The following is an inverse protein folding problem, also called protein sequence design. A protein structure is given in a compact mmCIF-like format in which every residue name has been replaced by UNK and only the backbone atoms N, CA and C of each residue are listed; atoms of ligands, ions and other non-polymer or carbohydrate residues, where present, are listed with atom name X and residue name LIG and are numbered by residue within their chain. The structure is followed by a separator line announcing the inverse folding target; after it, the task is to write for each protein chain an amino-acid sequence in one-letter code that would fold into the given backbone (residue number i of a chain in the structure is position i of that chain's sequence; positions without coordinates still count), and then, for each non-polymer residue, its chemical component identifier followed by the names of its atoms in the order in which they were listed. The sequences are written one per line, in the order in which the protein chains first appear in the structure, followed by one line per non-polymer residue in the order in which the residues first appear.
data_IF_581066152501
#
_entry.id   IF_581066152501
#
_cell.length_a   1.000
_cell.length_b   1.000
_cell.length_c   1.000
_cell.angle_alpha   90.00
_cell.angle_beta   90.00
_cell.angle_gamma   90.00
#
_symmetry.space_group_name_H-M   'P 1'
#
loop_
_entity.id
_entity.type
_entity.pdbx_description
1 polymer ?
#
# COMPACT_ATOMS: atom_id res chain seq x y z
N UNK A 1 6.76 -5.79 -13.98
CA UNK A 1 6.50 -4.53 -13.42
C UNK A 1 6.44 -4.29 -12.10
N UNK A 2 5.08 -5.45 -11.64
CA UNK A 2 5.28 -5.24 -10.13
C UNK A 2 6.48 -5.44 -9.08
N UNK A 3 7.42 -5.68 -9.66
CA UNK A 3 8.86 -5.68 -9.06
C UNK A 3 9.54 -4.60 -9.27
N UNK A 4 9.34 -3.63 -10.22
CA UNK A 4 10.31 -2.30 -10.73
C UNK A 4 9.58 -1.13 -9.66
N UNK A 5 8.78 -1.44 -9.00
CA UNK A 5 7.96 0.09 -8.48
C UNK A 5 8.59 -0.13 -6.86
N UNK A 6 9.94 -0.76 -6.70
CA UNK A 6 10.38 -0.86 -5.25
C UNK A 6 10.34 0.32 -4.75
N UNK A 7 9.34 1.42 -3.70
CA UNK A 7 9.98 2.03 -2.89
C UNK A 7 8.95 1.48 -0.96
N UNK A 8 9.33 2.26 -0.37
CA UNK A 8 9.34 2.10 0.66
C UNK A 8 6.92 2.22 1.02
N UNK A 9 6.59 2.71 0.60
CA UNK A 9 4.84 3.51 -0.12
C UNK A 9 4.26 2.31 -0.72
N UNK A 10 4.86 1.29 -1.17
CA UNK A 10 4.15 -0.22 -1.67
C UNK A 10 4.53 -1.51 -1.35
N UNK A 11 3.64 -2.13 -0.97
CA UNK A 11 3.92 -3.57 -1.25
C UNK A 11 5.20 -4.42 -1.30
N UNK A 12 6.29 -4.94 -0.31
CA UNK A 12 7.57 -5.74 -1.27
C UNK A 12 7.02 -7.02 -1.48
N UNK A 13 7.24 -7.45 -2.93
CA UNK A 13 6.95 -8.32 -3.69
C UNK A 13 8.06 -9.48 -3.08
N UNK A 14 8.04 -10.43 -2.84
CA UNK A 14 8.45 -11.21 -2.27
C UNK A 14 9.06 -12.33 -3.59
N UNK A 15 7.93 -13.29 -3.84
CA UNK A 15 7.79 -13.83 -5.20
C UNK A 15 6.75 -13.34 -6.33
N UNK A 16 7.19 -14.16 -7.58
CA UNK A 16 6.08 -13.91 -8.61
C UNK A 16 6.23 -15.12 -9.36
N UNK A 17 5.11 -16.20 -9.51
CA UNK A 17 5.16 -17.47 -9.69
C UNK A 17 3.39 -17.80 -10.50
N UNK A 18 3.67 -18.77 -11.54
CA UNK A 18 2.27 -19.05 -12.06
C UNK A 18 2.43 -20.30 -12.14
N UNK A 19 1.02 -20.89 -11.57
CA UNK A 19 0.99 -22.60 -12.23
C UNK A 19 -0.19 -22.66 -13.44
N UNK A 20 -0.75 -23.55 -13.80
CA UNK A 20 -1.57 -23.74 -15.41
C UNK A 20 -2.49 -23.01 -15.13
N UNK A 21 -3.12 -22.53 -14.38
CA UNK A 21 -4.51 -21.54 -14.27
C UNK A 21 -4.28 -20.38 -13.71
N UNK A 22 -3.03 -20.12 -12.60
CA UNK A 22 -3.49 -18.59 -12.07
C UNK A 22 -1.81 -17.99 -12.11
N UNK A 23 -1.58 -16.78 -11.69
CA UNK A 23 -0.53 -16.25 -11.39
C UNK A 23 -0.62 -15.48 -9.80
N UNK A 24 0.21 -16.07 -9.08
CA UNK A 24 0.59 -16.09 -8.11
C UNK A 24 1.28 -14.72 -7.00
N UNK A 25 1.11 -13.86 -6.62
CA UNK A 25 2.12 -12.63 -6.29
C UNK A 25 2.48 -13.39 -4.50
N UNK A 26 3.56 -13.30 -4.00
CA UNK A 26 3.74 -13.12 -2.64
C UNK A 26 3.92 -11.71 -1.87
N UNK A 27 3.62 -11.67 -1.26
CA UNK A 27 4.54 -10.03 -0.68
C UNK A 27 3.79 -9.84 0.66
N UNK A 28 4.91 -8.87 0.81
CA UNK A 28 4.69 -8.97 2.82
C UNK A 28 3.47 -8.81 3.25
N UNK A 29 3.55 -9.53 4.60
CA UNK A 29 2.08 -9.05 5.49
C UNK A 29 1.84 -7.95 5.88
N UNK A 30 0.65 -7.11 5.26
CA UNK A 30 0.04 -6.39 5.74
C UNK A 30 -1.10 -6.75 6.56
N UNK A 31 -1.13 -6.69 7.98
CA UNK A 31 -2.25 -6.86 8.53
C UNK A 31 -3.98 -6.26 8.51
N UNK A 32 -4.04 -5.04 8.42
CA UNK A 32 -5.37 -4.22 8.26
C UNK A 32 -5.00 -3.17 7.05
N UNK A 33 -6.20 -2.86 6.81
CA UNK A 33 -6.33 -1.85 5.51
C UNK A 33 -6.92 -0.52 6.48
N UNK A 34 -6.83 0.59 5.99
CA UNK A 34 -7.94 1.37 6.35
C UNK A 34 -8.87 1.71 6.49
N UNK A 35 -9.64 0.75 5.97
CA UNK A 35 -11.11 0.68 5.71
C UNK A 35 -11.44 0.09 6.94
N UNK A 36 -10.89 -1.00 7.89
CA UNK A 36 -11.19 -1.50 8.72
C UNK A 36 -10.72 -0.40 9.91
N UNK A 37 -9.99 0.82 9.82
CA UNK A 37 -9.97 1.40 11.13
C UNK A 37 -10.86 2.97 10.86
N UNK A 38 -11.83 2.70 10.17
CA UNK A 38 -12.89 3.69 10.08
C UNK A 38 -13.78 3.45 11.25
N UNK A 39 -13.99 4.86 11.63
CA UNK A 39 -14.61 4.69 12.91
C UNK A 39 -13.56 4.43 14.34
N UNK A 40 -12.33 4.36 14.45
CA UNK A 40 -11.28 3.90 14.98
C UNK A 40 -11.20 5.88 16.07
N UNK A 41 -11.67 5.62 17.31
CA UNK A 41 -11.29 7.14 18.06
C UNK A 41 -9.96 7.49 17.89
N UNK A 42 -9.08 6.19 17.93
CA UNK A 42 -7.41 7.00 17.68
C UNK A 42 -6.98 7.29 16.45
N UNK A 43 -7.67 7.00 15.47
CA UNK A 43 -7.12 7.83 14.42
C UNK A 43 -7.56 9.29 14.33
N UNK A 44 -7.28 10.19 14.69
CA UNK A 44 -7.45 11.39 14.64
C UNK A 44 -6.58 11.89 13.68
N UNK A 45 -6.62 13.76 13.58
CA UNK A 45 -6.22 14.29 11.94
C UNK A 45 -4.34 14.29 12.12
N UNK A 46 -3.72 14.19 13.36
CA UNK A 46 -2.35 13.81 13.41
C UNK A 46 -1.87 12.47 12.22
N UNK A 47 -2.68 11.20 13.23
CA UNK A 47 -2.77 9.98 12.22
C UNK A 47 -2.88 10.34 11.24
N UNK A 48 -4.35 10.55 10.64
CA UNK A 48 -4.58 10.84 8.97
C UNK A 48 -3.97 11.85 8.27
N UNK A 49 -3.40 13.03 9.25
CA UNK A 49 -1.90 13.58 8.16
C UNK A 49 -0.65 12.69 8.02
N UNK A 50 -0.50 11.85 8.78
CA UNK A 50 0.70 10.98 8.25
C UNK A 50 0.53 10.03 7.58
N UNK A 51 -0.47 9.46 7.53
CA UNK A 51 -0.98 8.79 6.36
C UNK A 51 -1.14 8.83 5.16
N UNK A 52 -1.51 10.01 4.99
CA UNK A 52 -2.07 11.18 3.81
C UNK A 52 -0.53 11.32 3.56
N UNK A 53 0.56 11.65 4.03
CA UNK A 53 2.19 11.89 3.71
C UNK A 53 2.57 10.72 3.12
N UNK A 54 2.91 9.71 3.99
CA UNK A 54 3.29 8.48 3.12
C UNK A 54 2.60 8.05 2.14
N UNK A 55 1.17 8.20 1.77
CA UNK A 55 0.41 8.13 0.67
C UNK A 55 0.87 8.78 -0.39
N UNK A 56 1.44 10.15 -0.40
CA UNK A 56 1.42 11.16 -1.25
C UNK A 56 2.84 10.61 -2.08
N UNK A 57 4.03 10.62 -0.95
CA UNK A 57 5.34 9.75 -1.55
C UNK A 57 5.41 8.48 -2.37
N UNK A 58 4.47 7.88 -2.01
CA UNK A 58 3.97 6.84 -2.95
C UNK A 58 3.98 7.05 -4.33
N UNK A 59 2.79 8.09 -3.90
CA UNK A 59 2.01 8.36 -5.58
C UNK A 59 2.79 8.98 -6.69
N UNK A 60 3.56 10.15 -5.59
CA UNK A 60 4.66 10.59 -6.66
C UNK A 60 5.69 9.70 -7.02
N UNK A 61 6.28 8.33 -6.71
CA UNK A 61 7.11 7.69 -7.13
C UNK A 61 6.75 7.03 -8.22
N UNK A 62 5.01 6.78 -8.21
CA UNK A 62 4.50 5.77 -9.32
C UNK A 62 4.40 7.19 -10.42
N UNK A 63 3.78 8.45 -10.29
CA UNK A 63 3.85 9.49 -11.25
C UNK A 63 5.52 9.67 -11.78
N UNK A 64 6.38 10.02 -11.27
CA UNK A 64 8.16 9.75 -11.87
C UNK A 64 8.13 8.63 -12.75
N UNK A 65 7.58 7.37 -12.45
CA UNK A 65 7.29 6.14 -13.06
C UNK A 65 6.74 6.27 -14.82
N UNK A 66 5.65 7.24 -14.96
CA UNK A 66 5.08 7.25 -15.69
C UNK A 66 3.53 6.82 -15.43
N UNK A 67 3.62 6.05 -14.33
CA UNK A 67 2.38 5.49 -13.67
C UNK A 67 1.26 5.77 -12.59
N UNK A 68 0.54 4.98 -12.62
CA UNK A 68 -1.15 5.60 -11.91
C UNK A 68 -1.53 4.40 -11.00
N UNK A 69 -1.68 4.62 -10.21
CA UNK A 69 -2.49 3.25 -9.15
C UNK A 69 -3.83 3.07 -9.65
N UNK A 70 -4.46 3.95 -10.68
CA UNK A 70 -5.68 3.57 -11.21
C UNK A 70 -6.99 3.23 -10.27
N UNK A 71 -6.52 2.95 -9.14
CA UNK A 71 -7.67 2.89 -8.23
C UNK A 71 -7.69 2.88 -6.36
N UNK A 72 -7.64 4.01 -6.31
CA UNK A 72 -7.43 4.38 -4.66
C UNK A 72 -8.59 3.98 -3.79
N UNK A 73 -8.79 3.30 -2.71
CA UNK A 73 -9.48 3.27 -1.99
C UNK A 73 -9.15 3.04 -0.49
N UNK A 74 -9.84 3.40 0.58
CA UNK A 74 -9.58 2.66 2.12
C UNK A 74 -9.04 1.62 2.07
N UNK A 75 -9.99 0.30 1.40
CA UNK A 75 -9.67 -0.97 1.25
C UNK A 75 -8.57 -1.29 0.51
N UNK A 76 -7.25 -0.52 -0.16
CA UNK A 76 -6.44 -0.61 -0.75
C UNK A 76 -5.29 0.45 0.13
N UNK A 77 -5.38 0.63 0.73
CA UNK A 77 -4.68 1.56 1.65
C UNK A 77 -4.57 0.56 3.15
N UNK A 78 -3.09 -0.19 2.96
CA UNK A 78 -2.61 -1.04 4.08
C UNK A 78 -1.76 -0.43 5.10
N UNK A 79 -1.98 -0.92 6.37
CA UNK A 79 -1.56 -0.78 7.60
C UNK A 79 -0.93 -1.39 8.30
N UNK A 80 0.55 -1.15 8.56
CA UNK A 80 1.24 -2.10 9.39
C UNK A 80 1.28 -1.37 11.18
N UNK A 81 1.33 -2.03 12.04
CA UNK A 81 1.36 -1.71 13.81
C UNK A 81 2.74 -0.95 13.62
N UNK A 82 3.78 -1.00 12.66
CA UNK A 82 5.07 -0.30 13.24
C UNK A 82 4.66 1.65 12.57
N UNK A 83 3.55 1.32 11.68
CA UNK A 83 3.05 2.90 11.42
C UNK A 83 3.03 3.14 9.81
N UNK A 84 3.51 2.32 9.60
CA UNK A 84 3.92 1.97 8.18
C UNK A 84 3.07 1.96 7.24
N UNK A 85 2.18 2.63 6.21
CA UNK A 85 1.53 2.65 4.98
C UNK A 85 2.09 2.24 3.45
N UNK A 86 0.86 1.54 3.51
CA UNK A 86 1.30 0.94 1.63
C UNK A 86 0.45 1.03 1.07
N UNK A 87 0.28 0.59 -0.42
CA UNK A 87 -0.22 0.69 -1.32
C UNK A 87 -0.18 -0.45 -1.81
#
# INVERSE_FOLDING_TARGET
MLQSIQHPGFVTIHEIYSDTTFYHVVYEHMPRSLQEAIGNPYLNRQRLAAIVGQLVEALVHLERMGLQHGRLSCSRILLHPSGRVKL
#
